data_IF_350782550646
#
_entry.id   IF_350782550646
#
_cell.length_a   1.000
_cell.length_b   1.000
_cell.length_c   1.000
_cell.angle_alpha   90.00
_cell.angle_beta   90.00
_cell.angle_gamma   90.00
#
_symmetry.space_group_name_H-M   'P 1'
#
loop_
_entity.id
_entity.type
_entity.pdbx_description
1 polymer ?
#
# COMPACT_ATOMS: atom_id res chain seq x y z
N UNK A 1 17.90 -5.11 -13.31
CA UNK A 1 16.22 -5.29 -13.12
C UNK A 1 15.85 -5.60 -11.51
N UNK A 2 15.20 -5.54 -11.48
CA UNK A 2 14.15 -5.34 -9.89
C UNK A 2 13.09 -6.40 -10.46
N UNK A 3 12.46 -7.56 -9.22
CA UNK A 3 11.38 -8.09 -9.07
C UNK A 3 10.60 -7.81 -8.25
N UNK A 4 8.68 -6.98 -8.54
CA UNK A 4 8.36 -6.42 -7.65
C UNK A 4 6.98 -7.42 -7.32
N UNK A 5 6.02 -7.18 -6.20
CA UNK A 5 4.94 -7.77 -6.23
C UNK A 5 4.52 -6.32 -5.87
N UNK A 6 2.99 -6.59 -6.32
CA UNK A 6 1.87 -5.32 -5.90
C UNK A 6 0.86 -5.73 -5.90
N UNK A 7 0.50 -6.43 -4.61
CA UNK A 7 -1.18 -5.85 -4.14
C UNK A 7 -2.10 -5.16 -4.58
N UNK A 8 -3.14 -5.20 -5.35
CA UNK A 8 -4.64 -4.69 -5.73
C UNK A 8 -3.80 -4.18 -7.10
N UNK A 9 -3.02 -4.36 -8.21
CA UNK A 9 -2.63 -4.29 -8.74
C UNK A 9 -3.58 -4.67 -10.47
N UNK A 10 -5.07 -5.17 -10.51
CA UNK A 10 -5.73 -5.22 -11.61
C UNK A 10 -6.45 -3.94 -11.79
N UNK A 11 -6.26 -2.65 -10.51
CA UNK A 11 -7.04 -0.86 -11.33
C UNK A 11 -5.86 -0.27 -10.83
N UNK A 12 -6.82 0.97 -10.73
CA UNK A 12 -5.85 2.12 -10.13
C UNK A 12 -4.33 2.27 -10.47
N UNK A 13 -4.25 3.37 -9.40
CA UNK A 13 -2.78 3.38 -8.86
C UNK A 13 -1.62 1.48 -8.81
N UNK A 14 -2.33 1.01 -8.45
CA UNK A 14 -1.57 -0.40 -7.98
C UNK A 14 -1.26 -0.81 -9.72
N UNK A 15 -2.26 -0.92 -10.84
CA UNK A 15 -2.09 -1.12 -11.91
C UNK A 15 -1.26 0.00 -13.30
N UNK A 16 -1.04 1.36 -12.57
CA UNK A 16 -0.21 1.92 -13.40
C UNK A 16 0.84 1.76 -12.61
N UNK A 17 1.34 1.81 -11.85
CA UNK A 17 2.56 1.29 -11.55
C UNK A 17 3.40 0.17 -11.97
N UNK A 18 2.42 -1.25 -11.72
CA UNK A 18 2.64 -2.30 -12.84
C UNK A 18 3.14 -2.01 -14.19
N UNK A 19 2.35 -1.29 -14.35
CA UNK A 19 3.02 -0.82 -16.40
C UNK A 19 3.90 0.29 -16.29
N UNK A 20 4.17 1.22 -15.15
CA UNK A 20 5.53 1.63 -15.56
C UNK A 20 6.71 1.20 -14.92
N UNK A 21 6.50 -0.33 -14.50
CA UNK A 21 7.88 -1.30 -14.00
C UNK A 21 8.21 -1.88 -15.30
N UNK A 22 7.57 -2.48 -16.13
CA UNK A 22 7.06 -3.53 -17.08
C UNK A 22 8.00 -2.50 -18.01
N UNK A 23 7.09 -0.96 -18.45
CA UNK A 23 7.92 -0.80 -18.85
C UNK A 23 9.64 -0.02 -18.94
N UNK A 24 9.78 0.41 -17.74
CA UNK A 24 11.24 0.59 -16.91
C UNK A 24 12.08 -1.26 -17.20
N UNK A 25 11.76 -1.98 -17.63
CA UNK A 25 12.52 -3.16 -17.88
C UNK A 25 12.54 -4.22 -16.61
N UNK A 26 11.31 -3.89 -15.41
CA UNK A 26 11.16 -4.63 -14.50
C UNK A 26 10.39 -5.88 -14.74
N UNK A 27 10.65 -7.17 -13.47
CA UNK A 27 9.84 -7.56 -13.37
C UNK A 27 8.80 -7.56 -12.38
N UNK A 28 7.33 -8.21 -12.75
CA UNK A 28 6.20 -7.81 -12.07
C UNK A 28 5.49 -8.90 -11.89
N UNK A 29 5.08 -9.27 -10.72
CA UNK A 29 3.54 -9.90 -10.34
C UNK A 29 2.96 -9.34 -9.65
N UNK A 30 1.22 -9.40 -10.34
CA UNK A 30 0.27 -8.95 -10.13
C UNK A 30 -0.76 -9.46 -9.14
N UNK A 31 -1.76 -8.70 -8.85
CA UNK A 31 -2.34 -9.14 -7.60
C UNK A 31 -3.69 -8.78 -8.00
N UNK A 32 -5.19 -9.92 -7.90
CA UNK A 32 -6.52 -9.96 -8.18
C UNK A 32 -6.88 -10.33 -7.06
N UNK A 33 -8.11 -10.29 -6.97
CA UNK A 33 -9.25 -10.66 -5.79
C UNK A 33 -9.90 -12.13 -6.48
N UNK A 34 -10.04 -12.37 -7.63
CA UNK A 34 -10.61 -13.31 -8.41
C UNK A 34 -9.94 -13.20 -9.63
N UNK A 35 -10.65 -14.74 -10.47
CA UNK A 35 -9.78 -14.70 -11.48
C UNK A 35 -10.08 -14.43 -12.66
N UNK A 36 -11.50 -13.74 -12.76
CA UNK A 36 -11.61 -12.84 -13.80
C UNK A 36 -10.91 -11.43 -13.77
N UNK A 37 -10.86 -10.73 -12.66
CA UNK A 37 -9.83 -9.53 -12.65
C UNK A 37 -8.68 -9.63 -12.37
N UNK A 38 -8.05 -10.93 -12.31
CA UNK A 38 -6.93 -11.44 -12.84
C UNK A 38 -6.69 -11.55 -14.48
N UNK A 39 -7.23 -12.22 -15.10
CA UNK A 39 -7.22 -11.86 -16.51
C UNK A 39 -7.40 -10.84 -17.17
N UNK A 40 -8.03 -9.81 -16.94
CA UNK A 40 -8.36 -8.74 -17.12
C UNK A 40 -7.06 -7.71 -16.71
N UNK A 41 -6.04 -8.18 -15.70
CA UNK A 41 -5.01 -7.45 -15.23
C UNK A 41 -4.05 -7.88 -16.11
N UNK A 42 -3.76 -9.12 -16.72
CA UNK A 42 -2.64 -9.25 -17.52
C UNK A 42 -3.09 -9.00 -18.64
N UNK A 43 -4.32 -8.47 -19.36
CA UNK A 43 -4.08 -8.38 -20.58
C UNK A 43 -4.00 -6.49 -20.34
N UNK A 44 -4.14 -6.21 -19.69
CA UNK A 44 -3.90 -4.50 -19.12
C UNK A 44 -2.57 -4.12 -18.85
N UNK A 45 -1.97 -5.59 -18.49
CA UNK A 45 -0.21 -4.96 -17.59
C UNK A 45 0.48 -6.12 -18.74
N UNK A 46 0.92 -6.04 -20.51
CA UNK A 46 0.98 -6.66 -21.00
C UNK A 46 2.71 -7.00 -20.74
N UNK A 47 3.14 -8.01 -20.55
CA UNK A 47 4.72 -8.26 -19.98
C UNK A 47 4.90 -8.62 -18.27
N UNK A 48 3.84 -8.42 -17.31
CA UNK A 48 4.41 -8.75 -16.48
C UNK A 48 4.08 -10.48 -16.08
N UNK A 49 4.65 -10.75 -14.93
CA UNK A 49 5.17 -12.23 -15.42
C UNK A 49 3.79 -13.19 -15.04
N UNK A 50 3.14 -12.50 -14.16
CA UNK A 50 2.00 -14.19 -13.92
C UNK A 50 1.05 -12.96 -12.79
N UNK A 51 0.12 -13.12 -12.32
CA UNK A 51 -1.12 -13.17 -11.39
C UNK A 51 -1.26 -14.22 -10.53
N UNK A 52 -1.50 -13.15 -9.23
CA UNK A 52 -1.79 -14.41 -7.90
C UNK A 52 -3.12 -13.80 -7.65
N UNK A 53 -3.62 -14.82 -6.90
CA UNK A 53 -5.51 -14.72 -7.15
C UNK A 53 -5.82 -14.65 -5.54
N UNK A 54 -6.89 -13.72 -4.71
CA UNK A 54 -7.12 -14.37 -3.58
C UNK A 54 -7.81 -12.89 -3.01
N UNK A 55 -8.52 -13.02 -2.47
CA UNK A 55 -9.42 -11.80 -1.72
C UNK A 55 -8.75 -11.59 -0.33
N UNK A 56 -8.43 -10.21 -0.10
CA UNK A 56 -8.02 -9.98 0.88
C UNK A 56 -8.88 -9.16 2.18
N UNK A 57 -10.18 -9.26 1.69
CA UNK A 57 -11.06 -9.57 2.57
C UNK A 57 -10.80 -11.11 3.55
N UNK A 58 -10.69 -11.87 2.87
CA UNK A 58 -10.15 -13.64 3.87
C UNK A 58 -8.98 -13.65 4.47
N UNK A 59 -8.85 -13.78 5.75
CA UNK A 59 -7.70 -14.09 6.09
C UNK A 59 -7.13 -15.44 5.63
N UNK A 60 -7.50 -16.14 5.15
CA UNK A 60 -7.12 -17.39 4.77
C UNK A 60 -6.47 -17.50 3.12
N UNK A 61 -7.64 -16.79 2.70
CA UNK A 61 -7.63 -16.07 1.26
C UNK A 61 -5.96 -15.41 1.08
N UNK A 62 -5.82 -14.59 1.79
CA UNK A 62 -4.31 -13.44 2.38
C UNK A 62 -3.26 -14.58 2.29
N UNK A 63 -3.05 -15.63 3.69
CA UNK A 63 -2.08 -16.47 3.58
C UNK A 63 -2.22 -17.36 2.35
N UNK A 64 -3.19 -17.71 1.74
CA UNK A 64 -2.91 -18.35 0.30
C UNK A 64 -2.12 -17.37 -0.86
N UNK A 65 -2.73 -16.04 -0.61
CA UNK A 65 -1.41 -15.33 -1.44
C UNK A 65 -0.37 -15.13 -1.15
N UNK A 66 -0.04 -14.85 0.14
CA UNK A 66 2.15 -15.62 0.84
C UNK A 66 2.04 -16.71 -0.01
N UNK A 67 1.35 -17.61 0.03
CA UNK A 67 1.96 -19.07 -0.57
C UNK A 67 2.28 -19.02 -1.71
N UNK A 68 1.43 -18.61 -2.31
CA UNK A 68 1.36 -18.16 -4.49
C UNK A 68 3.16 -17.34 -4.70
N UNK A 69 2.82 -16.36 -3.57
CA UNK A 69 4.16 -15.56 -3.97
C UNK A 69 5.50 -16.08 -3.81
N UNK A 70 5.73 -16.78 -2.46
CA UNK A 70 6.52 -17.48 -2.35
C UNK A 70 7.04 -18.71 -3.06
N UNK A 71 6.24 -19.29 -3.94
CA UNK A 71 6.31 -20.45 -4.35
C UNK A 71 6.96 -20.14 -6.13
N UNK A 72 6.41 -18.45 -6.44
CA UNK A 72 7.05 -17.77 -7.53
C UNK A 72 9.11 -17.26 -6.97
N UNK A 73 9.35 -17.70 -5.79
CA UNK A 73 10.63 -17.14 -5.47
C UNK A 73 10.60 -16.10 -4.75
N UNK A 74 11.76 -15.45 -4.49
CA UNK A 74 12.32 -14.10 -4.08
C UNK A 74 11.71 -13.00 -4.99
N UNK A 75 11.60 -11.81 -4.41
CA UNK A 75 11.18 -10.43 -4.55
C UNK A 75 12.39 -9.51 -4.36
N UNK A 76 12.65 -8.45 -5.07
CA UNK A 76 12.84 -7.70 -4.29
C UNK A 76 12.42 -6.37 -3.68
N UNK A 77 10.96 -6.26 -3.90
CA UNK A 77 10.22 -4.96 -3.72
C UNK A 77 8.89 -6.33 -3.48
N UNK A 78 8.15 -5.39 -2.54
CA UNK A 78 6.46 -5.67 -2.43
C UNK A 78 6.32 -4.36 -2.10
N UNK A 79 4.91 -3.86 -2.95
CA UNK A 79 4.24 -2.92 -2.74
C UNK A 79 2.70 -3.54 -1.85
N UNK A 80 2.57 -2.82 -1.04
CA UNK A 80 1.26 -2.94 -0.82
C UNK A 80 0.00 -1.92 -0.55
N UNK A 81 0.08 -2.00 -1.66
CA UNK A 81 -0.76 -0.72 -2.85
C UNK A 81 -2.47 -1.18 -2.46
N UNK A 82 -2.88 -2.65 -2.28
CA UNK A 82 -4.55 -2.72 -2.41
C UNK A 82 -5.14 -2.03 -1.11
N UNK A 83 -6.45 -1.68 -1.47
CA UNK A 83 -7.05 -0.34 -0.57
C UNK A 83 -8.44 -0.67 -0.61
N UNK A 84 -9.06 -0.51 0.66
CA UNK A 84 -10.33 -0.01 0.69
C UNK A 84 -10.84 1.41 1.02
N UNK A 85 -11.88 1.77 0.11
CA UNK A 85 -12.22 3.51 0.46
C UNK A 85 -13.03 4.16 1.67
N UNK A 86 -12.87 5.15 1.79
CA UNK A 86 -13.33 6.04 3.21
C UNK A 86 -14.97 6.37 2.68
N UNK A 87 -15.74 5.68 1.94
CA UNK A 87 -16.76 5.90 1.52
C UNK A 87 -17.80 5.18 2.46
N UNK A 88 -17.67 3.92 3.10
CA UNK A 88 -18.42 2.95 3.39
C UNK A 88 -19.39 3.18 4.04
N UNK A 89 -20.51 3.41 4.34
CA UNK A 89 -21.59 4.14 4.58
C UNK A 89 -22.49 3.28 5.85
N UNK A 90 -21.83 1.67 5.88
CA UNK A 90 -22.31 1.42 7.27
C UNK A 90 -20.41 0.21 7.45
N UNK A 91 -20.76 -0.80 8.42
CA UNK A 91 -19.63 -1.38 8.65
C UNK A 91 -19.95 -2.50 7.48
N UNK A 92 -18.85 -3.25 6.45
CA UNK A 92 -19.23 -4.18 5.89
C UNK A 92 -18.46 -5.01 6.55
N UNK A 93 -19.16 -6.55 7.48
CA UNK A 93 -17.82 -7.47 7.73
C UNK A 93 -17.59 -8.28 6.45
N UNK A 94 -16.59 -9.00 6.84
CA UNK A 94 -15.84 -10.15 6.28
C UNK A 94 -16.65 -11.18 6.94
N UNK A 95 -16.14 -12.03 6.28
CA UNK A 95 -16.22 -13.48 6.17
C UNK A 95 -15.50 -14.29 7.89
N UNK A 96 -14.31 -13.39 8.17
CA UNK A 96 -13.60 -13.34 9.73
C UNK A 96 -14.72 -12.63 10.46
N UNK A 97 -15.01 -11.58 10.79
CA UNK A 97 -16.17 -10.93 11.01
C UNK A 97 -15.47 -9.17 11.34
N UNK A 98 -14.94 -9.56 10.77
CA UNK A 98 -13.58 -7.98 10.83
C UNK A 98 -14.23 -7.25 9.48
N UNK A 99 -14.11 -5.59 10.40
CA UNK A 99 -13.97 -4.52 9.11
C UNK A 99 -13.49 -4.56 8.41
N UNK A 100 -14.30 -4.59 6.78
CA UNK A 100 -13.41 -4.64 5.38
C UNK A 100 -12.34 -3.68 5.21
N UNK A 101 -12.67 -2.43 5.49
CA UNK A 101 -11.44 -1.23 5.60
C UNK A 101 -10.17 -1.69 6.49
N UNK A 102 -10.57 -2.52 7.42
CA UNK A 102 -9.28 -2.80 8.65
C UNK A 102 -8.47 -4.16 7.91
N UNK A 103 -9.80 -5.07 7.25
CA UNK A 103 -9.03 -6.43 6.63
C UNK A 103 -8.37 -6.31 5.79
N UNK A 104 -8.52 -5.52 4.57
CA UNK A 104 -7.87 -5.00 3.53
C UNK A 104 -6.77 -4.26 3.49
N UNK A 105 -7.01 -2.80 4.22
CA UNK A 105 -5.97 -1.71 4.83
C UNK A 105 -4.71 -2.26 5.76
N UNK A 106 -5.25 -2.67 6.21
CA UNK A 106 -4.39 -3.50 7.95
C UNK A 106 -3.70 -4.48 8.05
N UNK A 107 -4.86 -5.46 7.67
CA UNK A 107 -4.58 -6.79 8.19
C UNK A 107 -4.12 -7.69 6.89
N UNK A 108 -4.14 -7.29 5.56
CA UNK A 108 -3.65 -8.20 4.60
C UNK A 108 -2.00 -7.44 4.55
N UNK A 109 -2.20 -6.45 4.68
CA UNK A 109 -0.30 -5.79 4.77
C UNK A 109 0.30 -6.78 5.84
N UNK A 110 0.27 -6.44 6.94
CA UNK A 110 0.22 -7.16 8.38
C UNK A 110 0.90 -8.62 7.74
N UNK A 111 -0.49 -9.72 7.52
CA UNK A 111 0.00 -10.85 7.03
C UNK A 111 0.76 -11.12 5.85
N UNK A 112 0.75 -10.62 4.82
CA UNK A 112 1.69 -10.61 4.07
C UNK A 112 3.00 -10.09 4.52
N UNK A 113 3.31 -8.85 5.17
CA UNK A 113 4.52 -9.21 5.40
C UNK A 113 5.43 -9.89 6.25
N UNK A 114 3.88 -10.66 7.17
CA UNK A 114 4.74 -11.44 8.23
C UNK A 114 5.20 -12.97 6.98
N UNK A 115 4.33 -13.00 6.52
CA UNK A 115 4.49 -14.58 5.43
C UNK A 115 5.14 -14.52 4.56
N UNK A 116 5.30 -13.77 3.09
CA UNK A 116 6.04 -13.78 2.31
C UNK A 116 7.39 -13.65 2.30
N UNK A 117 8.51 -14.22 1.69
CA UNK A 117 9.98 -14.15 1.84
C UNK A 117 10.44 -12.84 2.08
N UNK A 118 11.56 -12.53 3.18
CA UNK A 118 11.75 -10.88 3.18
C UNK A 118 12.15 -10.00 2.20
N UNK A 119 11.64 -9.23 1.68
CA UNK A 119 12.07 -8.54 0.38
C UNK A 119 12.63 -7.92 0.49
N UNK A 120 14.31 -6.91 0.05
CA UNK A 120 14.99 -6.06 0.37
C UNK A 120 13.83 -4.61 0.31
N UNK A 121 12.57 -4.29 0.32
CA UNK A 121 11.84 -3.14 0.12
C UNK A 121 10.74 -3.41 0.38
N UNK A 122 9.71 -2.66 1.59
CA UNK A 122 8.24 -3.26 1.55
C UNK A 122 7.92 -1.50 1.10
N UNK A 123 6.92 -1.21 0.34
CA UNK A 123 6.21 0.08 0.43
C UNK A 123 4.83 0.07 0.86
N UNK A 124 4.33 0.99 1.56
CA UNK A 124 3.10 0.40 2.24
C UNK A 124 2.41 1.81 1.75
N UNK A 125 1.41 1.90 0.80
CA UNK A 125 0.16 2.88 0.47
C UNK A 125 -0.42 3.67 1.44
N UNK A 126 -0.05 4.76 2.33
CA UNK A 126 -1.33 5.19 3.27
C UNK A 126 -1.35 6.15 2.43
N UNK A 127 -1.98 7.35 3.62
CA UNK A 127 -2.63 8.11 2.62
C UNK A 127 -2.95 9.64 3.47
N UNK A 128 -2.95 11.05 3.08
CA UNK A 128 -2.91 12.09 4.31
C UNK A 128 -3.82 12.17 5.49
N UNK A 129 -4.40 11.28 5.19
CA UNK A 129 -5.80 11.25 6.45
C UNK A 129 -5.10 10.40 7.56
N UNK A 130 -3.92 9.94 7.38
CA UNK A 130 -3.73 9.11 8.36
C UNK A 130 -3.05 9.71 9.87
N UNK A 131 -3.05 11.37 9.36
CA UNK A 131 -3.19 12.14 10.81
C UNK A 131 -4.01 12.10 11.70
N UNK A 132 -5.58 11.72 11.12
CA UNK A 132 -6.61 12.18 11.90
C UNK A 132 -6.99 10.59 12.60
N UNK A 133 -6.35 9.69 11.93
CA UNK A 133 -6.17 8.30 12.65
C UNK A 133 -6.01 8.24 14.03
N UNK A 134 -6.50 7.00 14.80
CA UNK A 134 -6.27 6.43 16.27
C UNK A 134 -5.18 5.88 16.13
N UNK A 135 -4.04 6.09 17.12
CA UNK A 135 -2.93 5.00 17.05
C UNK A 135 -3.28 3.97 18.29
N UNK A 136 -4.37 3.91 18.85
CA UNK A 136 -4.79 3.33 20.81
C UNK A 136 -4.33 2.02 19.80
N UNK A 137 -4.90 1.64 18.49
CA UNK A 137 -5.54 -0.26 18.59
C UNK A 137 -6.32 -0.67 18.87
N UNK A 138 -7.39 0.19 19.87
CA UNK A 138 -8.35 -0.26 20.36
C UNK A 138 -9.48 -0.43 19.70
N UNK A 139 -10.26 -1.27 19.54
CA UNK A 139 -11.87 -1.31 18.87
C UNK A 139 -11.75 -1.48 17.61
N UNK A 140 -10.94 -2.01 17.41
CA UNK A 140 -10.75 -2.68 15.82
C UNK A 140 -12.00 -3.22 14.84
N UNK A 141 -12.35 -3.97 15.85
CA UNK A 141 -13.31 -4.16 15.08
C UNK A 141 -14.76 -3.77 15.57
N UNK A 142 -14.67 -2.35 15.69
CA UNK A 142 -15.31 -1.32 15.53
C UNK A 142 -16.80 -1.82 16.84
N UNK A 143 -16.93 -2.55 17.63
CA UNK A 143 -18.05 -3.19 18.66
C UNK A 143 -18.29 -1.84 19.26
N UNK A 144 -17.45 -1.46 20.05
CA UNK A 144 -17.91 -0.46 20.49
C UNK A 144 -17.93 0.77 20.37
N UNK A 145 -18.03 1.08 19.35
CA UNK A 145 -18.60 2.53 18.61
C UNK A 145 -19.25 3.04 17.35
N UNK A 146 -19.96 3.97 17.21
CA UNK A 146 -21.04 3.81 16.25
C UNK A 146 -19.81 4.21 14.79
N UNK A 147 -20.34 3.23 13.58
CA UNK A 147 -19.35 3.09 12.66
C UNK A 147 -18.90 4.76 11.87
N UNK A 148 -18.11 5.08 11.32
CA UNK A 148 -17.70 6.05 10.95
C UNK A 148 -16.77 5.76 9.58
N UNK A 149 -16.92 5.82 8.70
CA UNK A 149 -16.03 4.76 7.50
C UNK A 149 -15.04 5.59 7.41
N UNK A 150 -14.76 7.16 7.45
CA UNK A 150 -14.10 8.17 7.29
C UNK A 150 -12.69 8.07 8.09
N UNK A 151 -13.30 7.45 9.13
CA UNK A 151 -12.11 7.29 10.71
C UNK A 151 -11.69 5.89 10.27
N UNK A 152 -12.28 4.97 10.40
CA UNK A 152 -11.96 3.42 10.05
C UNK A 152 -11.00 3.86 8.53
N UNK A 153 -11.24 4.34 8.10
CA UNK A 153 -10.01 4.41 6.63
C UNK A 153 -8.54 5.14 7.12
N UNK A 154 -8.93 5.95 7.90
CA UNK A 154 -8.25 7.08 9.12
C UNK A 154 -7.34 6.27 9.49
N UNK A 155 -7.81 5.63 10.49
CA UNK A 155 -7.15 4.51 11.05
C UNK A 155 -6.18 3.25 10.54
N UNK A 156 -7.21 2.83 9.66
CA UNK A 156 -5.92 1.58 8.92
C UNK A 156 -4.92 2.18 8.16
N UNK A 157 -5.00 3.97 7.76
CA UNK A 157 -4.09 4.62 6.46
C UNK A 157 -2.57 4.85 7.68
N UNK A 158 -2.99 5.25 9.14
CA UNK A 158 -1.94 5.50 10.08
C UNK A 158 -1.83 3.80 10.27
N UNK A 159 -2.60 2.53 10.56
CA UNK A 159 -1.62 1.18 10.42
C UNK A 159 -0.50 1.24 9.87
N UNK A 160 -1.04 1.22 8.08
CA UNK A 160 0.03 1.42 7.08
C UNK A 160 1.66 1.97 7.78
N UNK A 161 0.93 2.52 8.12
CA UNK A 161 2.89 3.99 8.85
C UNK A 161 3.10 3.56 10.04
N UNK A 162 2.13 3.09 10.80
CA UNK A 162 2.95 1.99 11.86
C UNK A 162 3.36 0.66 12.19
N UNK A 163 3.06 -0.12 10.84
CA UNK A 163 3.47 -1.41 10.25
C UNK A 163 4.99 -1.06 9.49
N UNK A 164 5.14 0.58 8.58
CA UNK A 164 6.49 0.45 8.14
C UNK A 164 7.62 0.83 9.20
N UNK A 165 7.06 1.23 10.24
CA UNK A 165 7.82 1.88 11.30
C UNK A 165 8.06 0.61 12.33
N UNK A 166 7.08 -0.40 12.75
CA UNK A 166 7.50 -1.97 13.00
C UNK A 166 8.81 -2.40 12.53
N UNK A 167 8.63 -2.62 10.85
CA UNK A 167 9.17 -3.44 9.96
C UNK A 167 10.89 -2.51 9.89
N UNK A 168 10.69 -1.57 9.79
CA UNK A 168 12.06 -0.93 9.82
C UNK A 168 12.89 -0.80 10.89
N UNK A 169 12.26 -0.99 12.14
CA UNK A 169 12.96 -1.14 13.28
C UNK A 169 13.38 -2.92 13.82
N UNK A 170 12.82 -3.65 13.26
CA UNK A 170 12.73 -4.71 13.48
C UNK A 170 13.77 -5.81 12.64
N UNK A 171 13.30 -4.96 11.17
CA UNK A 171 14.34 -5.75 9.89
C UNK A 171 15.61 -4.42 9.47
N UNK A 172 16.26 -4.14 9.93
CA UNK A 172 17.06 -2.93 10.01
C UNK A 172 17.56 -3.11 8.25
N UNK A 173 17.65 -4.36 7.61
CA UNK A 173 18.31 -4.38 6.64
C UNK A 173 17.37 -4.60 5.38
N UNK A 174 15.86 -4.18 5.72
CA UNK A 174 14.82 -3.90 4.99
C UNK A 174 14.71 -2.51 4.53
N UNK A 175 14.56 -2.07 3.76
CA UNK A 175 14.02 -0.46 3.34
C UNK A 175 12.37 -0.45 3.50
N UNK A 176 11.90 0.28 4.53
CA UNK A 176 10.40 0.02 4.80
C UNK A 176 10.23 1.62 4.50
N UNK A 177 8.73 1.94 4.20
CA UNK A 177 8.25 2.65 3.57
C UNK A 177 7.14 2.66 3.54
N UNK A 178 6.60 4.58 4.05
CA UNK A 178 5.21 4.59 3.78
C UNK A 178 4.73 5.64 3.24
N UNK A 179 4.22 5.74 1.81
CA UNK A 179 3.84 6.96 0.74
C UNK A 179 2.39 7.30 0.85
N UNK A 180 2.46 8.69 0.46
CA UNK A 180 0.80 9.17 0.53
C UNK A 180 1.07 9.26 -1.51
N UNK A 181 0.13 8.64 -1.71
CA UNK A 181 -0.02 8.78 -3.20
C UNK A 181 -0.71 10.58 -3.61
N UNK A 182 -1.13 11.12 -2.56
CA UNK A 182 -2.30 12.38 -3.23
C UNK A 182 -3.45 11.84 -3.36
N UNK A 183 -4.37 13.33 -3.22
CA UNK A 183 -6.21 12.49 -3.56
C UNK A 183 -6.25 13.02 -5.07
N UNK A 184 -6.42 11.47 -5.77
CA UNK A 184 -6.46 11.58 -7.19
C UNK A 184 -7.45 10.75 -7.63
N UNK A 185 -8.00 10.74 -8.63
CA UNK A 185 -9.18 10.29 -9.72
C UNK A 185 -9.35 9.31 -9.99
N UNK A 186 -9.27 7.97 -8.83
CA UNK A 186 -9.53 6.52 -8.69
C UNK A 186 -10.82 6.12 -8.02
N UNK A 187 -11.30 4.95 -8.32
CA UNK A 187 -12.34 4.73 -7.69
C UNK A 187 -12.58 4.55 -6.23
N UNK A 188 -11.47 4.88 -5.30
CA UNK A 188 -11.05 5.27 -3.86
C UNK A 188 -11.41 6.98 -4.06
N UNK A 189 -10.90 7.45 -4.57
CA UNK A 189 -10.74 9.05 -4.60
C UNK A 189 -11.96 9.69 -5.08
N UNK A 190 -12.36 9.20 -6.18
CA UNK A 190 -13.75 9.98 -7.14
C UNK A 190 -13.04 11.07 -7.95
N UNK A 191 -14.27 11.21 -8.97
CA UNK A 191 -14.30 11.84 -9.86
C UNK A 191 -13.80 13.30 -9.84
N UNK A 192 -13.87 14.15 -8.57
CA UNK A 192 -13.59 14.84 -8.36
C UNK A 192 -11.92 15.21 -7.38
N UNK A 193 -11.14 14.58 -6.97
CA UNK A 193 -9.74 14.59 -6.93
C UNK A 193 -9.45 15.56 -8.07
N UNK A 194 -8.58 16.00 -7.15
CA UNK A 194 -7.55 17.49 -7.88
C UNK A 194 -6.50 17.16 -7.99
N UNK A 195 -6.00 15.87 -7.35
CA UNK A 195 -4.35 15.59 -7.58
C UNK A 195 -3.71 14.97 -9.05
N UNK A 196 -3.00 15.34 -9.47
CA UNK A 196 -2.55 14.15 -10.84
C UNK A 196 -2.52 12.98 -10.86
N UNK A 197 -3.41 12.03 -11.25
CA UNK A 197 -3.32 10.76 -11.46
C UNK A 197 -1.71 10.18 -11.78
N UNK A 198 -1.31 10.79 -13.08
CA UNK A 198 -0.33 10.20 -13.88
C UNK A 198 0.70 10.62 -12.66
N UNK A 199 0.81 11.53 -11.81
CA UNK A 199 2.03 11.23 -11.26
C UNK A 199 2.05 10.43 -9.51
N UNK A 200 0.88 10.38 -9.53
CA UNK A 200 0.32 9.37 -8.08
C UNK A 200 1.10 8.00 -8.19
N UNK A 201 1.61 7.47 -8.72
CA UNK A 201 1.82 6.26 -8.71
C UNK A 201 3.37 6.08 -9.34
N UNK A 202 3.94 6.79 -9.51
CA UNK A 202 5.46 7.51 -9.66
C UNK A 202 6.48 7.23 -8.07
N UNK A 203 5.60 7.47 -7.43
CA UNK A 203 6.48 7.61 -5.94
C UNK A 203 6.49 6.12 -5.38
N UNK A 204 5.54 5.05 -5.71
CA UNK A 204 6.05 3.61 -5.35
C UNK A 204 6.50 3.39 -6.11
N UNK A 205 6.69 3.13 -7.44
CA UNK A 205 7.95 2.82 -7.99
C UNK A 205 9.35 2.89 -8.23
N UNK A 206 9.68 4.38 -7.89
CA UNK A 206 10.33 4.74 -7.21
C UNK A 206 11.06 4.28 -6.20
N UNK A 207 10.77 4.17 -5.01
CA UNK A 207 10.65 3.24 -3.86
C UNK A 207 11.19 2.24 -4.27
N UNK A 208 10.34 1.10 -5.08
CA UNK A 208 10.47 0.10 -5.29
C UNK A 208 12.16 -0.36 -6.01
N UNK A 209 12.77 0.37 -7.15
CA UNK A 209 13.69 0.35 -8.18
C UNK A 209 14.94 1.21 -7.83
N UNK A 210 14.56 2.57 -7.07
CA UNK A 210 15.34 3.31 -7.40
C UNK A 210 16.55 3.34 -5.99
N UNK A 211 17.84 3.55 -6.70
CA UNK A 211 19.38 3.76 -5.63
C UNK A 211 19.58 5.11 -5.30
N UNK A 212 18.75 5.74 -6.02
CA UNK A 212 18.70 7.01 -5.40
C UNK A 212 19.19 7.50 -3.75
N UNK A 213 19.88 8.38 -3.14
CA UNK A 213 19.81 7.87 -1.20
C UNK A 213 18.98 7.92 -0.87
N UNK A 214 17.83 9.41 -1.54
CA UNK A 214 16.56 9.88 -0.95
C UNK A 214 15.56 8.33 -0.83
N UNK A 215 15.92 7.32 -1.97
CA UNK A 215 14.71 5.74 -1.79
C UNK A 215 15.44 5.01 -0.78
N UNK A 216 16.91 5.00 -0.67
CA UNK A 216 17.58 4.09 -0.03
C UNK A 216 17.80 4.39 1.67
N UNK A 217 16.49 5.04 1.67
CA UNK A 217 16.57 5.60 3.17
C UNK A 217 15.15 4.67 3.79
N UNK A 218 15.07 4.06 5.00
CA UNK A 218 13.93 3.82 5.42
C UNK A 218 13.08 4.75 6.68
N UNK A 219 11.66 4.10 7.06
CA UNK A 219 11.14 5.33 7.42
C UNK A 219 12.07 5.22 8.83
N UNK A 220 12.52 6.48 10.08
CA UNK A 220 12.70 6.57 11.03
C UNK A 220 11.89 6.98 12.00
N UNK A 221 10.63 8.24 11.00
CA UNK A 221 10.27 8.99 12.16
C UNK A 221 8.97 9.96 10.67
N UNK A 222 8.21 10.26 11.32
CA UNK A 222 6.86 10.70 10.75
C UNK A 222 7.33 12.11 9.98
N UNK A 223 8.91 12.58 9.61
CA UNK A 223 9.55 13.34 8.58
C UNK A 223 9.30 12.57 6.94
N UNK A 224 9.37 11.01 7.55
CA UNK A 224 9.71 10.36 6.45
C UNK A 224 8.89 9.55 5.63
N UNK A 225 7.76 9.71 5.68
CA UNK A 225 6.43 9.77 4.88
C UNK A 225 6.60 10.26 3.34
N UNK A 226 6.64 10.03 2.84
CA UNK A 226 6.80 10.15 0.95
C UNK A 226 5.83 10.58 0.69
N UNK A 227 5.42 12.20 0.65
CA UNK A 227 4.50 12.76 -0.28
C UNK A 227 4.52 12.73 -2.06
N UNK A 228 3.46 12.32 -3.09
CA UNK A 228 3.92 12.50 -4.57
C UNK A 228 4.72 14.21 -5.14
N UNK A 229 4.47 15.06 -4.08
CA UNK A 229 4.58 16.61 -4.68
C UNK A 229 5.88 16.65 -4.05
N UNK A 230 7.01 15.25 -3.24
CA UNK A 230 8.30 15.76 -2.90
C UNK A 230 8.86 15.53 -4.53
N UNK A 231 7.76 14.90 -5.80
CA UNK A 231 8.78 13.82 -6.90
C UNK A 231 8.17 14.91 -7.64
N UNK A 232 7.28 15.62 -8.13
CA UNK A 232 6.91 16.97 -9.19
C UNK A 232 7.84 17.58 -9.21
N UNK A 233 8.92 18.06 -8.23
CA UNK A 233 9.57 19.04 -8.36
C UNK A 233 10.73 18.70 -7.76
N UNK A 234 11.71 18.94 -8.03
CA UNK A 234 13.33 18.91 -8.02
C UNK A 234 13.57 19.91 -7.14
N UNK A 235 12.51 20.89 -6.83
CA UNK A 235 12.93 22.12 -5.97
C UNK A 235 12.76 21.44 -4.44
N UNK A 236 13.97 21.39 -3.69
CA UNK A 236 14.61 21.33 -2.30
C UNK A 236 12.58 21.09 -1.60
N UNK A 237 12.45 20.10 -1.55
CA UNK A 237 11.18 19.77 -0.03
C UNK A 237 11.97 20.40 1.24
N UNK A 238 11.92 22.05 1.13
CA UNK A 238 12.43 22.35 2.22
C UNK A 238 11.32 22.12 3.71
N UNK A 239 12.05 21.46 4.50
CA UNK A 239 11.26 21.62 5.49
C UNK A 239 9.67 21.67 5.69
N UNK A 240 9.56 20.48 5.42
CA UNK A 240 7.92 19.99 6.24
C UNK A 240 7.86 19.83 7.57
N UNK A 241 7.02 20.38 7.97
CA UNK A 241 6.05 20.64 9.47
C UNK A 241 7.30 20.96 10.46
N UNK A 242 7.43 21.64 11.13
CA UNK A 242 7.33 21.31 13.05
C UNK A 242 6.80 20.30 13.33
N UNK A 243 7.36 19.65 13.97
CA UNK A 243 6.24 18.53 14.98
C UNK A 243 5.57 19.39 15.93
N UNK A 244 4.14 18.79 15.65
CA UNK A 244 3.63 18.79 16.59
C UNK A 244 3.57 18.07 17.71
N UNK A 245 4.72 18.02 18.57
CA UNK A 245 4.90 17.44 19.91
C UNK A 245 4.30 18.63 21.12
N UNK A 246 2.99 17.70 21.45
CA UNK A 246 2.25 18.67 22.74
C UNK A 246 1.76 17.20 23.68
N UNK A 247 2.46 16.81 24.35
CA UNK A 247 1.95 16.07 25.50
C UNK A 247 2.09 14.63 25.08
#
# INVERSE_FOLDING_TARGET
MVRVFITGSSDGLGRMAAQLLVEQGHGVVLHARNERRGQEALAAVPGAETVVIGDLMSIAQTRGVADQVNRLGLFDAVIHNAGAGYREPRCIATEDGLPHVFAVNTLAPYILTALIQRPKRLIYLSSGLHRSGDASLKDLAWENRPWQGQQAYSDSKLHDVLIAFAVARRWPDVLSNALEPGWVATKTGGPGAPDDLDAAHRTQVWLAVSDAPAATVTVTGWTHIYCWTAMCGLKSCGRLAKPMIGV
#
